data_IF_332461331666
#
_entry.id   IF_332461331666
#
_cell.length_a   1.000
_cell.length_b   1.000
_cell.length_c   1.000
_cell.angle_alpha   90.00
_cell.angle_beta   90.00
_cell.angle_gamma   90.00
#
_symmetry.space_group_name_H-M   'P 1'
#
loop_
_entity.id
_entity.type
_entity.pdbx_description
1 polymer ?
#
# COMPACT_ATOMS: atom_id res chain seq x y z
N UNK A 1 -28.16 28.38 34.11
CA UNK A 1 -29.20 28.26 33.74
C UNK A 1 -29.61 26.97 33.45
N UNK A 2 -30.45 26.56 33.91
CA UNK A 2 -31.06 25.30 33.86
C UNK A 2 -31.90 24.92 33.16
N UNK A 3 -32.21 23.63 32.50
CA UNK A 3 -33.73 23.41 31.90
C UNK A 3 -34.07 22.18 32.47
N UNK A 4 -35.49 22.26 32.68
CA UNK A 4 -35.98 21.52 33.19
C UNK A 4 -36.31 20.09 32.12
N UNK A 5 -36.46 18.89 32.90
CA UNK A 5 -36.50 17.78 31.88
C UNK A 5 -37.92 17.30 31.86
N UNK A 6 -38.21 17.41 30.56
CA UNK A 6 -39.59 16.78 30.30
C UNK A 6 -39.56 15.31 30.37
N UNK A 7 -40.85 14.81 31.49
CA UNK A 7 -41.42 13.42 31.48
C UNK A 7 -42.05 13.05 29.98
N UNK A 8 -41.33 11.95 29.68
CA UNK A 8 -42.64 11.59 28.56
C UNK A 8 -43.07 10.24 29.24
N UNK A 9 -44.12 9.90 28.81
CA UNK A 9 -44.89 9.33 28.84
C UNK A 9 -44.65 7.54 28.51
N UNK A 10 -44.58 5.99 29.14
CA UNK A 10 -43.99 5.15 29.03
C UNK A 10 -45.27 4.53 27.47
N UNK A 11 -44.66 3.52 27.10
CA UNK A 11 -45.06 2.86 25.79
C UNK A 11 -46.26 1.87 26.11
N UNK A 12 -47.46 1.92 25.38
CA UNK A 12 -48.35 1.13 25.93
C UNK A 12 -47.81 -0.66 25.84
N UNK A 13 -47.72 -1.54 26.58
CA UNK A 13 -48.12 -2.79 26.41
C UNK A 13 -48.85 -3.40 25.33
N UNK A 14 -48.80 -3.91 24.29
CA UNK A 14 -49.21 -4.81 23.70
C UNK A 14 -49.16 -6.63 23.54
N UNK A 15 -50.25 -6.77 24.39
CA UNK A 15 -50.30 -8.39 24.33
C UNK A 15 -50.23 -9.76 23.38
N UNK A 16 -49.72 -10.72 23.98
CA UNK A 16 -49.66 -11.63 23.09
C UNK A 16 -51.11 -12.30 22.30
N UNK A 17 -50.39 -12.95 20.83
CA UNK A 17 -51.77 -13.28 20.18
C UNK A 17 -50.42 -14.68 19.52
N UNK A 18 -50.61 -15.60 20.26
CA UNK A 18 -50.95 -17.04 19.22
C UNK A 18 -50.30 -17.20 18.06
N UNK A 19 -49.75 -18.32 18.62
CA UNK A 19 -49.35 -19.64 17.27
C UNK A 19 -50.74 -19.74 16.61
N UNK A 20 -50.29 -19.50 14.84
CA UNK A 20 -51.01 -20.86 14.09
C UNK A 20 -50.18 -21.29 13.14
N UNK A 21 -49.88 -22.50 13.31
CA UNK A 21 -49.01 -23.79 13.02
C UNK A 21 -49.71 -23.91 11.02
N UNK A 22 -48.85 -23.29 10.35
CA UNK A 22 -49.64 -23.74 9.00
C UNK A 22 -48.63 -24.87 8.05
N UNK A 23 -48.65 -25.92 8.25
CA UNK A 23 -47.60 -27.24 7.80
C UNK A 23 -48.11 -27.15 6.66
N UNK A 24 -47.81 -27.05 5.33
CA UNK A 24 -48.03 -27.58 4.16
C UNK A 24 -47.12 -27.48 3.19
N UNK A 25 -47.09 -28.58 1.76
CA UNK A 25 -45.68 -29.08 2.04
C UNK A 25 -44.98 -29.23 1.01
N UNK A 26 -43.72 -29.83 1.95
CA UNK A 26 -42.29 -29.94 0.49
C UNK A 26 -42.68 -30.88 -0.84
N UNK A 27 -42.30 -29.39 -1.38
CA UNK A 27 -41.88 -29.47 -3.41
C UNK A 27 -40.69 -29.08 -2.96
N UNK A 28 -39.73 -29.41 -3.07
CA UNK A 28 -38.42 -28.83 -3.32
C UNK A 28 -38.50 -28.82 -4.93
N UNK A 29 -38.56 -27.36 -5.51
CA UNK A 29 -38.58 -27.08 -6.64
C UNK A 29 -36.81 -27.04 -6.83
N UNK A 30 -36.56 -28.50 -7.08
CA UNK A 30 -35.11 -28.22 -7.85
C UNK A 30 -35.25 -26.89 -8.90
N UNK A 31 -34.77 -26.05 -8.70
CA UNK A 31 -33.85 -25.27 -9.61
C UNK A 31 -32.97 -25.71 -9.38
N UNK A 32 -32.61 -26.38 -10.92
CA UNK A 32 -31.23 -27.28 -11.08
C UNK A 32 -30.22 -25.29 -11.33
N UNK A 33 -29.21 -25.85 -10.12
CA UNK A 33 -28.61 -25.19 -10.30
C UNK A 33 -27.67 -24.96 -11.11
N UNK A 34 -27.04 -24.02 -12.32
CA UNK A 34 -26.18 -24.66 -13.18
C UNK A 34 -25.34 -25.05 -12.95
N UNK A 35 -24.91 -26.31 -13.80
CA UNK A 35 -24.04 -26.96 -12.81
C UNK A 35 -22.47 -26.02 -12.89
N UNK A 36 -22.31 -26.27 -11.67
CA UNK A 36 -21.06 -25.80 -10.85
C UNK A 36 -19.54 -25.61 -11.90
N UNK A 37 -19.57 -25.13 -12.86
CA UNK A 37 -18.04 -24.98 -12.81
C UNK A 37 -17.08 -24.66 -12.02
N UNK A 38 -16.45 -26.09 -11.69
CA UNK A 38 -15.67 -26.03 -10.85
C UNK A 38 -14.07 -25.70 -11.34
N UNK A 39 -14.06 -23.65 -10.56
CA UNK A 39 -13.03 -22.71 -10.99
C UNK A 39 -12.19 -23.50 -9.79
N UNK A 40 -10.85 -23.57 -10.45
CA UNK A 40 -9.60 -23.55 -10.00
C UNK A 40 -8.82 -22.26 -9.68
N UNK A 41 -8.42 -22.52 -8.39
CA UNK A 41 -7.61 -21.45 -7.69
C UNK A 41 -6.26 -21.42 -7.48
N UNK A 42 -5.15 -20.76 -8.43
CA UNK A 42 -3.90 -21.20 -7.85
C UNK A 42 -3.30 -19.57 -7.15
N UNK A 43 -2.15 -19.92 -6.56
CA UNK A 43 -1.66 -18.70 -6.02
C UNK A 43 -0.34 -18.24 -6.90
N UNK A 44 0.02 -16.48 -7.02
CA UNK A 44 1.26 -16.23 -7.56
C UNK A 44 2.22 -16.30 -6.77
N UNK A 45 2.95 -17.12 -6.85
CA UNK A 45 4.41 -17.09 -5.78
C UNK A 45 5.34 -15.90 -5.49
N UNK A 46 5.14 -15.28 -6.15
CA UNK A 46 5.68 -13.51 -6.82
C UNK A 46 4.96 -12.47 -4.85
N UNK A 47 5.78 -12.31 -4.45
CA UNK A 47 6.08 -11.36 -3.59
C UNK A 47 6.10 -9.73 -3.67
N UNK A 48 7.05 -10.00 -4.93
CA UNK A 48 7.72 -8.30 -5.44
C UNK A 48 7.36 -8.49 -6.67
N UNK A 49 6.77 -7.10 -7.31
CA UNK A 49 6.12 -7.02 -8.98
C UNK A 49 7.52 -5.77 -8.86
N UNK A 50 7.69 -6.11 -10.12
CA UNK A 50 9.07 -4.66 -10.62
C UNK A 50 8.24 -3.70 -11.58
N UNK A 51 7.86 -2.43 -11.58
CA UNK A 51 7.46 -1.23 -11.92
C UNK A 51 8.25 -0.83 -12.71
N UNK A 52 9.61 -0.36 -12.44
CA UNK A 52 10.72 0.34 -13.03
C UNK A 52 11.85 -0.91 -13.09
N UNK A 53 12.48 -0.93 -13.62
CA UNK A 53 14.00 -1.72 -13.83
C UNK A 53 15.16 -1.22 -12.89
N UNK A 54 15.12 -2.08 -11.68
CA UNK A 54 15.90 -1.57 -10.32
C UNK A 54 15.74 -0.62 -9.53
N UNK A 55 14.51 0.35 -9.84
CA UNK A 55 14.73 1.58 -8.89
C UNK A 55 13.26 1.34 -8.02
N UNK A 56 12.03 1.29 -8.54
CA UNK A 56 10.44 0.98 -7.91
C UNK A 56 10.05 -0.02 -8.37
N UNK A 57 9.86 -0.70 -6.97
CA UNK A 57 9.46 -2.20 -6.89
C UNK A 57 8.03 -1.97 -5.96
N UNK A 58 6.74 -3.13 -6.21
CA UNK A 58 5.38 -2.96 -5.44
C UNK A 58 5.76 -4.32 -4.67
N UNK A 59 6.06 -4.33 -3.33
CA UNK A 59 5.79 -5.72 -2.31
C UNK A 59 4.42 -5.74 -2.20
N UNK A 60 3.96 -7.12 -2.55
CA UNK A 60 2.29 -7.36 -2.01
C UNK A 60 2.52 -7.83 -0.22
N UNK A 61 1.63 -7.66 0.51
CA UNK A 61 1.39 -8.38 1.68
C UNK A 61 1.02 -9.41 1.99
N UNK A 62 0.21 -9.85 0.34
CA UNK A 62 -0.45 -11.60 0.62
C UNK A 62 -0.16 -11.74 -0.63
N UNK A 63 0.02 -13.25 -0.74
CA UNK A 63 0.01 -13.74 -1.85
C UNK A 63 -1.23 -13.78 -3.07
N UNK A 64 -1.01 -13.15 -4.31
CA UNK A 64 -2.31 -13.07 -5.15
C UNK A 64 -2.67 -14.39 -5.48
N UNK A 65 -4.01 -14.11 -5.49
CA UNK A 65 -4.79 -15.63 -5.82
C UNK A 65 -5.45 -15.41 -7.41
N UNK A 66 -5.36 -16.25 -8.34
CA UNK A 66 -5.34 -16.63 -9.69
C UNK A 66 -6.69 -17.78 -9.77
N UNK A 67 -7.67 -17.30 -10.30
CA UNK A 67 -9.20 -17.82 -10.63
C UNK A 67 -9.42 -18.33 -12.01
N UNK A 68 -8.84 -19.44 -11.83
CA UNK A 68 -9.08 -20.36 -13.69
C UNK A 68 -10.75 -20.72 -14.25
N UNK A 69 -10.93 -20.00 -15.02
CA UNK A 69 -12.51 -20.60 -15.66
C UNK A 69 -11.89 -21.88 -17.03
N UNK A 70 -12.16 -22.87 -16.42
CA UNK A 70 -11.72 -24.47 -17.39
C UNK A 70 -12.32 -24.35 -18.61
N UNK A 71 -13.56 -23.65 -19.05
CA UNK A 71 -13.94 -23.50 -20.37
C UNK A 71 -13.44 -22.63 -21.06
N UNK A 72 -13.12 -21.38 -20.69
CA UNK A 72 -12.72 -20.76 -21.39
C UNK A 72 -11.06 -20.17 -21.37
N UNK A 73 -10.55 -20.97 -20.30
CA UNK A 73 -9.21 -20.90 -20.13
C UNK A 73 -8.62 -19.27 -19.88
N UNK A 74 -9.39 -19.02 -19.38
CA UNK A 74 -9.48 -17.27 -19.29
C UNK A 74 -9.15 -17.11 -17.03
N UNK A 75 -8.13 -16.46 -17.23
CA UNK A 75 -7.30 -16.47 -15.72
C UNK A 75 -7.90 -15.12 -14.87
N UNK A 76 -8.17 -14.82 -13.82
CA UNK A 76 -8.46 -13.80 -13.15
C UNK A 76 -8.04 -13.65 -11.76
N UNK A 77 -7.07 -11.95 -11.64
CA UNK A 77 -5.94 -12.17 -10.88
C UNK A 77 -7.77 -11.69 -9.42
N UNK A 78 -7.26 -12.16 -8.57
CA UNK A 78 -8.67 -12.03 -7.54
C UNK A 78 -7.98 -10.11 -6.45
N UNK A 79 -9.20 -9.40 -7.01
CA UNK A 79 -9.49 -8.40 -6.55
C UNK A 79 -8.35 -6.91 -7.29
N UNK A 80 -7.97 -7.40 -8.04
CA UNK A 80 -6.89 -6.83 -9.49
C UNK A 80 -7.64 -5.93 -10.83
N UNK A 81 -9.07 -6.96 -10.62
CA UNK A 81 -9.03 -6.50 -12.46
C UNK A 81 -8.58 -6.51 -13.06
N UNK A 82 -7.64 -7.68 -13.26
CA UNK A 82 -6.84 -8.41 -14.37
C UNK A 82 -7.13 -9.47 -14.90
N UNK A 83 -7.29 -9.83 -16.32
CA UNK A 83 -7.66 -11.46 -16.59
C UNK A 83 -6.44 -11.30 -17.96
N UNK A 84 -6.29 -12.74 -18.43
CA UNK A 84 -5.37 -13.13 -19.33
C UNK A 84 -5.82 -14.31 -19.11
N UNK A 85 -5.40 -15.03 -20.99
CA UNK A 85 -5.68 -16.02 -21.48
C UNK A 85 -4.65 -17.24 -20.54
N UNK A 86 -4.74 -18.25 -20.03
CA UNK A 86 -3.90 -18.49 -19.51
C UNK A 86 -2.86 -19.35 -19.96
N UNK A 87 -2.74 -19.16 -21.60
CA UNK A 87 -1.30 -19.20 -22.34
C UNK A 87 -0.25 -18.02 -21.81
N UNK A 88 -0.68 -16.87 -21.42
CA UNK A 88 -0.06 -15.56 -20.78
C UNK A 88 -0.06 -15.14 -19.70
N UNK A 89 -0.44 -16.60 -18.51
CA UNK A 89 0.27 -16.57 -17.29
C UNK A 89 0.96 -15.85 -16.75
N UNK A 90 2.44 -16.03 -17.51
CA UNK A 90 3.56 -15.63 -16.52
C UNK A 90 3.82 -14.03 -17.11
N UNK A 91 2.47 -13.42 -17.62
CA UNK A 91 2.67 -12.00 -17.88
C UNK A 91 1.67 -11.45 -16.44
N UNK A 92 1.14 -12.28 -15.80
CA UNK A 92 0.48 -11.42 -14.58
C UNK A 92 0.96 -10.62 -13.95
N UNK A 93 2.74 -10.78 -13.53
CA UNK A 93 2.97 -9.93 -12.51
C UNK A 93 3.47 -8.18 -13.63
N UNK A 94 3.60 -8.48 -14.78
CA UNK A 94 3.89 -6.87 -15.39
C UNK A 94 2.13 -6.33 -15.46
N UNK A 95 1.41 -7.06 -15.86
CA UNK A 95 -0.50 -6.29 -16.10
C UNK A 95 -0.41 -6.06 -14.61
N UNK A 96 0.06 -6.78 -13.07
CA UNK A 96 -0.56 -6.39 -11.91
C UNK A 96 -0.01 -5.00 -11.77
N UNK A 97 1.11 -4.89 -12.02
CA UNK A 97 2.22 -3.47 -11.89
C UNK A 97 1.67 -2.70 -12.47
N UNK A 98 1.54 -2.88 -13.94
CA UNK A 98 0.66 -2.23 -14.68
C UNK A 98 -0.64 -1.39 -14.10
N UNK A 99 -1.39 -2.18 -13.63
CA UNK A 99 -2.90 -1.72 -13.57
C UNK A 99 -2.94 -0.98 -12.39
N UNK A 100 -1.73 -1.44 -10.79
CA UNK A 100 -1.44 -0.54 -10.09
C UNK A 100 -0.83 1.25 -10.04
N UNK A 101 -0.39 0.81 -11.12
CA UNK A 101 0.66 2.17 -11.62
C UNK A 101 -1.03 3.29 -12.68
N UNK A 102 -1.93 2.39 -13.13
CA UNK A 102 -2.80 3.00 -14.17
C UNK A 102 -3.80 3.57 -13.05
N UNK A 103 -4.17 2.65 -11.68
CA UNK A 103 -5.08 3.22 -11.19
C UNK A 103 -4.79 3.99 -9.97
N UNK A 104 -3.67 4.23 -9.53
CA UNK A 104 -2.25 5.00 -8.68
C UNK A 104 -2.61 6.72 -9.78
N UNK A 105 -2.04 6.25 -10.78
CA UNK A 105 -2.59 7.79 -11.63
C UNK A 105 -3.81 8.60 -11.61
N UNK A 106 -4.60 8.06 -11.32
CA UNK A 106 -6.11 7.80 -11.33
C UNK A 106 -6.36 8.53 -10.46
N UNK A 107 -5.75 7.91 -9.41
CA UNK A 107 -6.20 7.98 -8.10
C UNK A 107 -5.92 9.91 -7.56
N UNK A 108 -4.12 10.15 -8.17
CA UNK A 108 -3.58 11.16 -7.56
C UNK A 108 -4.79 12.28 -8.29
N UNK A 109 -5.18 12.25 -9.81
CA UNK A 109 -5.72 13.26 -10.23
C UNK A 109 -7.27 13.22 -10.16
N UNK A 110 -7.76 12.40 -9.20
CA UNK A 110 -9.23 12.27 -8.63
C UNK A 110 -10.06 11.84 -9.99
N UNK A 111 -9.69 11.23 -10.65
CA UNK A 111 -10.54 10.87 -11.85
C UNK A 111 -10.54 9.43 -12.24
N UNK A 112 -10.61 8.16 -10.38
CA UNK A 112 -11.12 6.84 -10.38
C UNK A 112 -12.56 6.70 -10.60
N UNK A 113 -13.15 5.88 -11.52
CA UNK A 113 -14.40 5.77 -11.28
C UNK A 113 -15.07 5.32 -9.83
N UNK A 114 -16.46 5.16 -9.92
CA UNK A 114 -17.02 4.18 -9.11
C UNK A 114 -16.15 2.48 -8.81
N UNK A 115 -16.68 2.09 -10.05
CA UNK A 115 -15.78 0.78 -9.70
C UNK A 115 -14.54 0.54 -9.65
N UNK A 116 -13.71 1.62 -10.39
CA UNK A 116 -11.91 1.66 -10.18
C UNK A 116 -11.66 1.89 -8.62
N UNK A 117 -12.41 2.79 -8.22
CA UNK A 117 -12.30 2.68 -7.04
C UNK A 117 -12.33 1.48 -5.66
N UNK A 118 -13.59 0.97 -6.10
CA UNK A 118 -13.87 -0.44 -5.08
C UNK A 118 -12.06 -1.36 -5.74
N UNK A 119 -12.09 -1.49 -7.13
CA UNK A 119 -10.84 -2.28 -7.18
C UNK A 119 -9.26 -1.46 -6.65
N UNK A 120 -9.43 -0.49 -6.49
CA UNK A 120 -8.39 0.33 -5.85
C UNK A 120 -8.04 0.19 -4.49
N UNK A 121 -9.10 0.23 -3.68
CA UNK A 121 -8.98 -0.61 -2.20
C UNK A 121 -8.84 -1.77 -2.01
N UNK A 122 -9.06 -3.01 -2.83
CA UNK A 122 -8.41 -3.84 -3.01
C UNK A 122 -7.41 -4.28 -3.43
N UNK A 123 -6.53 -3.59 -4.08
CA UNK A 123 -5.48 -3.72 -4.81
C UNK A 123 -4.81 -2.55 -2.93
N UNK A 124 -5.06 -1.69 -2.42
CA UNK A 124 -4.22 -1.43 -1.29
C UNK A 124 -3.93 -2.04 -0.34
N UNK A 125 -5.07 -3.22 0.11
CA UNK A 125 -5.38 -4.05 1.01
C UNK A 125 -4.20 -5.20 1.19
N UNK A 126 -3.71 -4.97 -0.72
CA UNK A 126 -2.86 -6.25 -1.16
C UNK A 126 -1.43 -5.86 -1.31
N UNK A 127 -0.92 -4.49 -1.11
CA UNK A 127 -0.05 -3.92 -1.51
C UNK A 127 0.61 -3.10 -0.32
N UNK A 128 2.51 -2.91 0.02
CA UNK A 128 2.93 -2.47 0.94
C UNK A 128 2.69 -0.99 0.49
N UNK A 129 2.22 -0.40 0.01
CA UNK A 129 1.48 1.05 -0.13
C UNK A 129 2.47 2.06 0.46
N UNK A 130 2.91 2.36 1.63
CA UNK A 130 3.65 3.03 2.29
C UNK A 130 4.61 2.76 1.55
N UNK A 131 5.49 1.61 1.58
CA UNK A 131 6.79 1.52 1.35
C UNK A 131 7.03 1.28 -0.55
N UNK A 132 5.92 1.67 -1.14
CA UNK A 132 5.90 1.86 -2.24
C UNK A 132 5.86 3.28 -2.16
N UNK A 133 5.39 4.59 -1.67
CA UNK A 133 5.38 5.81 -1.41
C UNK A 133 6.58 6.53 -0.86
N UNK A 134 7.25 5.72 -0.17
CA UNK A 134 8.65 6.22 0.63
C UNK A 134 9.56 6.04 -1.10
N UNK A 135 9.22 4.77 -1.24
CA UNK A 135 10.64 4.55 -2.55
C UNK A 135 10.54 5.20 -3.78
N UNK A 136 8.98 5.91 -3.85
CA UNK A 136 8.97 6.58 -4.51
C UNK A 136 9.06 8.19 -4.55
N UNK A 137 9.27 8.55 -3.41
CA UNK A 137 9.51 9.62 -2.78
C UNK A 137 10.76 10.28 -3.63
N UNK A 138 11.22 11.98 -4.06
CA UNK A 138 12.33 12.33 -4.34
C UNK A 138 13.12 12.49 -2.98
N UNK A 139 13.96 12.87 -3.38
CA UNK A 139 15.32 12.86 -2.74
C UNK A 139 15.30 14.27 -1.94
N UNK A 140 15.16 14.96 -0.63
CA UNK A 140 14.98 16.26 -0.09
C UNK A 140 16.46 17.11 -0.19
N UNK A 141 16.52 18.61 -0.13
CA UNK A 141 17.69 19.17 -0.21
C UNK A 141 17.65 19.16 1.06
N UNK A 142 18.73 19.10 2.09
CA UNK A 142 18.70 19.44 3.82
C UNK A 142 20.70 19.43 3.89
N UNK A 143 20.37 20.41 4.80
CA UNK A 143 21.57 21.13 5.45
C UNK A 143 21.47 20.23 6.49
N UNK A 144 23.06 20.53 6.74
CA UNK A 144 23.97 19.88 8.39
C UNK A 144 25.39 19.53 9.10
N UNK A 145 25.34 19.57 10.02
CA UNK A 145 27.17 20.02 10.24
C UNK A 145 27.29 18.27 11.04
N UNK A 146 28.22 18.02 10.30
CA UNK A 146 29.04 16.60 11.23
C UNK A 146 29.53 16.55 12.19
N UNK A 147 28.59 15.98 13.12
CA UNK A 147 29.19 16.36 14.90
C UNK A 147 29.72 15.32 15.50
N UNK A 148 30.04 13.78 14.55
CA UNK A 148 30.92 12.64 14.82
C UNK A 148 30.74 11.52 14.01
N UNK A 149 32.34 11.20 13.95
CA UNK A 149 32.93 9.92 13.02
C UNK A 149 33.28 8.83 13.58
N UNK A 150 32.39 7.95 13.21
CA UNK A 150 33.23 6.65 13.61
C UNK A 150 33.19 5.65 12.23
N UNK A 151 34.01 4.50 12.14
CA UNK A 151 33.78 3.19 11.36
C UNK A 151 32.31 2.66 11.24
N UNK A 152 31.90 2.66 10.40
CA UNK A 152 30.34 2.36 9.67
C UNK A 152 29.38 3.05 10.32
N UNK A 153 29.45 4.43 10.91
CA UNK A 153 28.46 5.18 11.00
C UNK A 153 28.93 6.86 11.09
N UNK A 154 28.25 8.06 10.54
CA UNK A 154 28.40 9.02 10.58
C UNK A 154 27.16 9.66 11.21
N UNK A 155 27.54 10.69 12.83
CA UNK A 155 26.62 11.68 13.43
C UNK A 155 26.38 12.85 12.61
N UNK A 156 25.74 13.62 12.00
CA UNK A 156 24.85 15.02 11.88
C UNK A 156 24.38 15.43 12.68
N UNK A 157 24.03 16.60 12.86
CA UNK A 157 22.94 17.61 13.39
C UNK A 157 22.46 18.36 12.01
N UNK A 158 21.20 18.08 11.64
CA UNK A 158 20.72 18.57 10.77
C UNK A 158 20.47 20.17 11.13
N UNK A 159 19.86 21.06 9.52
CA UNK A 159 19.32 22.23 10.22
C UNK A 159 18.65 22.67 10.77
N UNK A 160 17.57 22.13 11.15
CA UNK A 160 16.48 21.82 11.78
C UNK A 160 17.25 21.54 13.60
N UNK A 161 17.89 21.22 14.11
CA UNK A 161 18.43 20.80 15.53
C UNK A 161 18.48 19.28 15.40
N UNK A 162 17.55 18.38 14.75
CA UNK A 162 17.71 17.01 14.75
C UNK A 162 18.83 16.19 14.44
N UNK A 163 18.99 15.39 15.26
CA UNK A 163 20.56 14.76 15.42
C UNK A 163 20.27 13.11 14.87
N UNK A 164 20.97 12.90 13.97
CA UNK A 164 21.08 11.83 13.18
C UNK A 164 22.25 10.60 13.31
N UNK A 165 22.45 9.74 13.56
CA UNK A 165 23.53 8.55 13.18
C UNK A 165 22.75 8.32 11.97
N UNK A 166 23.44 8.19 11.10
CA UNK A 166 23.47 7.72 9.49
C UNK A 166 24.95 6.41 9.37
N UNK A 167 24.20 5.65 9.35
CA UNK A 167 24.14 4.01 8.86
C UNK A 167 25.12 3.99 7.47
N UNK A 168 25.90 2.35 7.57
CA UNK A 168 26.13 2.14 6.66
C UNK A 168 25.31 1.46 5.47
N UNK A 169 24.74 1.77 3.99
CA UNK A 169 25.25 2.51 3.30
C UNK A 169 25.37 4.01 3.41
N UNK A 170 24.22 4.10 3.85
CA UNK A 170 23.54 5.92 3.32
C UNK A 170 25.24 7.04 3.80
N UNK A 171 26.05 6.80 4.69
CA UNK A 171 26.86 7.62 5.39
C UNK A 171 28.11 7.93 3.99
N UNK A 172 28.08 6.69 3.48
CA UNK A 172 29.45 6.42 2.50
C UNK A 172 29.57 7.85 1.67
N UNK A 173 28.43 9.15 1.28
CA UNK A 173 28.86 9.95 0.41
C UNK A 173 29.49 11.27 1.35
N UNK A 174 29.10 11.27 2.93
CA UNK A 174 29.72 11.94 4.18
C UNK A 174 31.60 11.77 4.42
N UNK A 175 31.71 10.42 3.76
CA UNK A 175 33.11 10.13 4.24
C UNK A 175 34.26 10.93 4.32
N UNK A 176 34.21 11.65 3.41
CA UNK A 176 35.13 13.08 3.20
C UNK A 176 35.13 14.11 4.05
N UNK A 177 34.06 14.55 4.54
CA UNK A 177 33.76 15.78 5.18
C UNK A 177 34.49 15.23 6.67
N UNK A 178 35.41 16.21 7.56
CA UNK A 178 35.66 15.95 8.88
C UNK A 178 34.41 16.70 9.67
N UNK A 179 34.88 16.58 11.12
CA UNK A 179 33.67 16.40 12.35
C UNK A 179 34.29 18.69 12.46
N UNK A 180 33.01 19.41 12.46
CA UNK A 180 32.60 20.02 12.36
C UNK A 180 32.23 20.94 10.47
N UNK A 181 32.31 20.21 10.27
CA UNK A 181 32.04 20.59 8.39
C UNK A 181 30.14 20.82 7.69
N UNK A 182 30.35 22.12 7.77
CA UNK A 182 28.94 21.86 7.36
C UNK A 182 28.93 21.65 5.76
N UNK A 183 27.72 20.76 5.75
CA UNK A 183 27.40 20.12 4.52
C UNK A 183 26.13 20.42 3.70
N UNK A 184 25.18 20.59 2.59
CA UNK A 184 24.48 20.23 1.71
C UNK A 184 24.10 19.27 0.94
N UNK A 185 23.27 18.64 1.36
CA UNK A 185 22.77 17.31 0.19
C UNK A 185 21.59 16.60 -0.01
N UNK A 186 21.10 16.22 -1.18
CA UNK A 186 19.75 15.26 -1.43
C UNK A 186 19.94 14.48 -0.91
N UNK A 187 19.08 14.37 0.21
CA UNK A 187 18.94 13.09 1.26
C UNK A 187 16.97 12.65 0.95
N UNK A 188 17.30 11.10 1.02
CA UNK A 188 16.45 10.45 0.70
C UNK A 188 16.30 9.88 2.35
N UNK A 189 14.61 10.26 2.54
CA UNK A 189 13.94 9.57 3.86
C UNK A 189 13.44 8.56 3.64
N UNK A 190 13.73 7.48 4.30
CA UNK A 190 12.81 5.97 5.27
C UNK A 190 11.43 6.48 5.74
N UNK A 191 11.01 5.64 6.06
CA UNK A 191 9.66 5.28 6.91
C UNK A 191 9.86 6.09 8.29
N UNK A 192 10.93 6.28 8.90
CA UNK A 192 10.93 6.93 10.46
C UNK A 192 11.81 8.31 10.26
N UNK A 193 11.38 8.31 8.73
CA UNK A 193 12.40 10.00 8.26
C UNK A 193 13.73 10.12 8.70
N UNK A 194 13.96 8.99 8.90
CA UNK A 194 15.85 8.77 8.59
C UNK A 194 16.64 8.90 6.79
N UNK A 195 17.45 9.17 7.32
CA UNK A 195 18.24 9.03 5.89
C UNK A 195 19.04 7.49 5.48
N UNK A 196 17.78 7.35 4.52
CA UNK A 196 18.28 6.37 4.07
C UNK A 196 19.35 5.82 2.64
N UNK A 197 19.71 7.32 1.95
CA UNK A 197 20.44 7.29 0.74
C UNK A 197 20.75 8.88 0.93
N UNK A 198 22.25 9.46 1.18
CA UNK A 198 22.54 10.79 0.47
C UNK A 198 23.01 10.22 -0.82
N UNK A 199 23.12 11.59 -1.73
CA UNK A 199 23.94 12.04 -2.80
C UNK A 199 23.78 13.51 -2.58
N UNK A 200 25.22 14.15 -3.58
CA UNK A 200 25.24 15.43 -3.98
C UNK A 200 25.80 16.00 -3.11
N UNK A 201 26.66 15.27 -2.48
CA UNK A 201 27.29 16.38 -1.11
C UNK A 201 27.97 17.67 -1.64
N UNK A 202 27.74 18.46 -0.75
CA UNK A 202 28.31 19.96 -1.41
C UNK A 202 28.96 20.42 0.41
N UNK A 203 29.97 20.92 0.88
CA UNK A 203 30.37 21.86 1.51
C UNK A 203 29.63 23.33 1.42
N UNK A 204 29.29 23.85 2.72
CA UNK A 204 28.46 25.34 2.81
C UNK A 204 28.93 25.81 3.67
N UNK A 205 29.53 27.09 3.47
CA UNK A 205 30.19 27.88 4.63
C UNK A 205 29.39 28.08 5.99
N UNK A 206 29.70 28.07 6.70
CA UNK A 206 29.33 28.42 8.23
C UNK A 206 28.48 29.64 7.98
N UNK A 207 27.38 30.39 8.32
CA UNK A 207 26.74 31.21 8.60
C UNK A 207 27.06 31.24 9.87
N UNK A 208 27.92 31.98 10.60
CA UNK A 208 28.05 32.64 12.01
C UNK A 208 27.48 33.04 12.49
#
# INVERSE_FOLDING_TARGET
>A
MIFPVADLPPPPCVDAAEHTEHRVPTRLRVLEEPQGEIRQTFSLRRSVLQIEPGQLQLRLTETPQIVVDPASLECEVVGWDVRLHASEAEKFPSAMARKFLELFSKADQGRLSESEQATWVDVLDQVDFQTFCIDRAQPHYMEGVVTDKQPGFIRVEWHDGAREKIETPAHRPLQHLAKGDAFGAWVKLGRDNRATRIECVTMVESID
#
